data_IF_840541868651
#
_entry.id   IF_840541868651
#
_cell.length_a   1.000
_cell.length_b   1.000
_cell.length_c   1.000
_cell.angle_alpha   90.00
_cell.angle_beta   90.00
_cell.angle_gamma   90.00
#
_symmetry.space_group_name_H-M   'P 1'
#
loop_
_entity.id
_entity.type
_entity.pdbx_description
1 polymer ?
#
# COMPACT_ATOMS: atom_id res chain seq x y z
N UNK A 1 8.59 -5.38 26.23
CA UNK A 1 8.30 -4.30 25.61
C UNK A 1 9.43 -3.72 24.25
N UNK A 2 9.72 -3.61 23.30
CA UNK A 2 10.28 -2.52 22.00
C UNK A 2 9.83 -3.69 20.65
N UNK A 3 9.49 -2.12 20.21
CA UNK A 3 9.96 -2.36 18.82
C UNK A 3 9.45 -1.26 18.58
N UNK A 4 10.60 -0.21 17.90
CA UNK A 4 10.93 0.74 16.99
C UNK A 4 11.77 -0.03 16.16
N UNK A 5 10.94 -0.27 14.77
CA UNK A 5 11.20 -1.11 14.05
C UNK A 5 12.38 0.07 13.20
N UNK A 6 13.25 -0.14 13.24
CA UNK A 6 14.32 0.99 12.44
C UNK A 6 14.76 -0.39 11.42
N UNK A 7 14.02 -1.03 10.77
CA UNK A 7 14.50 -1.78 9.90
C UNK A 7 13.08 -2.20 8.74
N UNK A 8 13.14 -2.04 7.75
CA UNK A 8 11.71 -1.59 6.25
C UNK A 8 10.51 -2.57 6.17
N UNK A 9 10.76 -3.99 7.57
CA UNK A 9 9.71 -4.94 7.32
C UNK A 9 8.43 -5.02 8.48
N UNK A 10 8.00 -3.70 8.38
CA UNK A 10 6.69 -3.38 9.51
C UNK A 10 5.48 -3.86 8.65
N UNK A 11 4.97 -4.74 8.84
CA UNK A 11 3.92 -4.63 7.74
C UNK A 11 2.65 -3.91 8.14
N UNK A 12 2.13 -3.01 6.80
CA UNK A 12 1.60 -1.78 6.50
C UNK A 12 0.12 -1.96 7.98
N UNK A 13 -0.53 -2.93 7.82
CA UNK A 13 -1.32 -3.24 9.08
C UNK A 13 -1.39 -3.05 10.10
N UNK A 14 0.16 -3.87 10.50
CA UNK A 14 0.65 -3.65 12.42
C UNK A 14 1.08 -2.06 12.32
N UNK A 15 1.35 -1.50 11.59
CA UNK A 15 1.75 0.16 11.45
C UNK A 15 0.81 0.92 11.98
N UNK A 16 -0.63 1.01 11.44
CA UNK A 16 -2.08 1.21 11.48
C UNK A 16 -2.41 0.95 12.38
N UNK A 17 -2.45 -0.35 12.98
CA UNK A 17 -3.06 -0.65 14.47
C UNK A 17 -2.09 0.16 15.44
N UNK A 18 -0.80 -0.15 15.68
CA UNK A 18 0.08 0.31 16.07
C UNK A 18 -0.41 1.80 16.58
N UNK A 19 -0.75 2.50 15.23
CA UNK A 19 -0.91 4.02 15.39
C UNK A 19 -1.87 4.61 15.95
N UNK A 20 -3.43 3.88 15.52
CA UNK A 20 -4.41 3.96 16.53
C UNK A 20 -4.37 3.50 17.90
N UNK A 21 -3.97 2.41 18.12
CA UNK A 21 -3.48 2.36 19.70
C UNK A 21 -2.50 3.57 20.53
N UNK A 22 -1.64 3.98 19.96
CA UNK A 22 -0.92 4.80 20.49
C UNK A 22 -2.29 6.73 20.55
N UNK A 23 -2.66 6.79 19.74
CA UNK A 23 -3.57 7.82 19.20
C UNK A 23 -4.78 7.84 20.69
N UNK A 24 -5.15 6.23 21.01
CA UNK A 24 -6.26 6.16 21.97
C UNK A 24 -5.44 6.69 23.41
N UNK A 25 -3.81 6.25 23.66
CA UNK A 25 -3.21 6.59 25.01
C UNK A 25 -3.34 8.12 24.56
N UNK A 26 -2.59 8.36 23.66
CA UNK A 26 -1.83 10.21 23.74
C UNK A 26 -2.88 11.58 23.15
N UNK A 27 -3.90 10.46 22.49
CA UNK A 27 -5.06 11.65 21.64
C UNK A 27 -6.20 11.97 22.75
N UNK A 28 -7.22 12.34 21.82
CA UNK A 28 -8.75 13.09 21.99
C UNK A 28 -9.26 11.83 21.63
N UNK A 29 -10.55 12.40 22.34
CA UNK A 29 -11.37 10.63 21.89
C UNK A 29 -12.01 10.54 20.76
N UNK A 30 -11.96 11.80 19.30
CA UNK A 30 -11.50 11.65 18.10
C UNK A 30 -10.89 11.37 17.58
N UNK A 31 -9.63 11.15 18.43
CA UNK A 31 -8.15 11.08 17.25
C UNK A 31 -8.44 9.31 16.96
N UNK A 32 -8.58 8.15 17.71
CA UNK A 32 -8.25 7.31 16.72
C UNK A 32 -8.62 6.89 15.63
N UNK A 33 -9.92 7.25 15.46
CA UNK A 33 -11.19 7.28 14.66
C UNK A 33 -10.72 8.39 13.84
N UNK A 34 -9.96 9.46 13.62
CA UNK A 34 -9.02 10.09 12.77
C UNK A 34 -8.08 9.40 12.11
N UNK A 35 -7.45 9.12 12.63
CA UNK A 35 -5.88 8.31 12.60
C UNK A 35 -6.00 7.03 11.41
N UNK A 36 -7.50 6.17 12.03
CA UNK A 36 -7.82 5.01 11.17
C UNK A 36 -8.40 5.28 10.01
N UNK A 37 -9.05 6.19 9.63
CA UNK A 37 -9.58 6.98 8.28
C UNK A 37 -8.36 7.54 7.27
N UNK A 38 -7.26 8.43 7.86
CA UNK A 38 -6.21 8.75 7.19
C UNK A 38 -5.74 7.81 6.65
N UNK A 39 -5.02 6.84 7.79
CA UNK A 39 -4.30 5.77 6.99
C UNK A 39 -4.34 4.85 6.47
N UNK A 40 -6.34 4.21 7.11
CA UNK A 40 -6.77 3.45 5.64
C UNK A 40 -7.07 4.10 4.85
N UNK A 41 -6.97 5.39 4.34
CA UNK A 41 -7.52 6.11 2.61
C UNK A 41 -6.11 5.77 2.46
N UNK A 42 -4.59 6.06 2.82
CA UNK A 42 -3.59 5.67 2.51
C UNK A 42 -3.20 4.30 2.15
N UNK A 43 -3.61 3.08 2.91
CA UNK A 43 -3.51 1.78 2.52
C UNK A 43 -4.10 1.50 1.33
N UNK A 44 -5.35 1.70 0.72
CA UNK A 44 -5.84 1.50 -0.23
C UNK A 44 -5.52 1.98 -1.61
N UNK A 45 -4.23 2.95 -1.15
CA UNK A 45 -4.04 3.84 -2.25
C UNK A 45 -2.34 3.13 -2.57
N UNK A 46 -2.11 2.46 -1.23
CA UNK A 46 -0.41 1.47 -1.82
C UNK A 46 0.16 0.61 -2.77
N UNK A 47 -1.21 0.03 -3.39
CA UNK A 47 -0.65 -0.38 -4.79
C UNK A 47 -0.40 0.24 -6.15
N UNK A 48 -1.11 1.45 -6.06
CA UNK A 48 -0.96 2.73 -6.95
C UNK A 48 -0.13 3.43 -6.97
N UNK A 49 0.20 3.66 -5.38
CA UNK A 49 1.63 4.26 -5.00
C UNK A 49 3.23 3.50 -5.56
N UNK A 50 2.85 2.64 -4.62
CA UNK A 50 3.68 1.38 -5.20
C UNK A 50 4.23 1.09 -6.68
N UNK A 51 3.12 1.01 -7.14
CA UNK A 51 2.99 0.83 -9.26
C UNK A 51 3.83 1.97 -9.68
N UNK A 52 3.41 3.29 -9.29
CA UNK A 52 3.46 4.41 -9.51
C UNK A 52 5.94 4.98 -9.19
N UNK A 53 5.99 4.16 -7.80
CA UNK A 53 7.07 4.17 -7.67
C UNK A 53 8.20 3.43 -8.55
N UNK A 54 7.74 1.69 -8.42
CA UNK A 54 8.15 0.62 -9.68
C UNK A 54 8.52 0.63 -10.75
N UNK A 55 7.48 1.75 -11.67
CA UNK A 55 7.72 1.70 -13.28
C UNK A 55 7.50 3.04 -13.04
N UNK A 56 8.56 4.14 -13.54
CA UNK A 56 8.53 5.63 -13.90
C UNK A 56 8.67 5.84 -15.72
N UNK A 57 7.56 4.55 -16.47
CA UNK A 57 7.34 4.67 -17.40
C UNK A 57 5.88 5.81 -17.77
N UNK A 58 6.55 6.94 -17.95
CA UNK A 58 5.36 7.66 -18.90
C UNK A 58 4.15 8.06 -18.08
N UNK A 59 4.01 10.05 -17.46
CA UNK A 59 2.36 9.86 -17.05
C UNK A 59 1.31 10.08 -18.11
N UNK A 60 1.46 9.40 -19.31
CA UNK A 60 0.53 9.79 -20.45
C UNK A 60 -0.61 8.47 -20.87
N UNK A 61 -0.07 7.22 -20.59
CA UNK A 61 -0.96 5.79 -20.68
C UNK A 61 -2.16 5.85 -19.71
N UNK A 62 -2.91 6.59 -20.20
CA UNK A 62 -4.75 6.26 -19.85
C UNK A 62 -4.73 4.59 -19.64
N UNK A 63 -5.70 4.19 -19.08
CA UNK A 63 -5.80 2.31 -18.78
C UNK A 63 -6.64 2.19 -20.09
N UNK A 64 -6.20 2.35 -21.75
CA UNK A 64 -6.87 2.15 -22.55
C UNK A 64 -6.90 0.83 -23.11
N UNK A 65 -7.33 -0.11 -22.44
CA UNK A 65 -8.20 -1.14 -23.33
C UNK A 65 -6.87 -2.31 -24.04
N UNK A 66 -6.68 -3.05 -23.06
CA UNK A 66 -6.04 -4.09 -24.20
C UNK A 66 -6.03 -4.84 -25.16
N UNK A 67 -5.49 -4.70 -26.05
CA UNK A 67 -4.86 -5.06 -27.19
C UNK A 67 -4.62 -6.84 -27.06
N UNK A 68 -5.02 -8.12 -27.47
CA UNK A 68 -4.38 -8.85 -26.89
C UNK A 68 -3.39 -9.47 -27.78
N UNK A 69 -2.55 -8.57 -28.67
CA UNK A 69 -1.82 -8.94 -29.43
C UNK A 69 -0.18 -8.75 -28.94
N UNK A 70 -0.21 -7.82 -27.75
CA UNK A 70 1.34 -7.88 -27.17
C UNK A 70 2.32 -8.90 -26.87
N UNK A 71 2.87 -9.06 -27.20
CA UNK A 71 4.22 -9.97 -26.77
C UNK A 71 5.06 -9.80 -25.89
N UNK A 72 4.71 -8.51 -25.23
CA UNK A 72 5.79 -8.25 -24.18
C UNK A 72 4.83 -8.56 -22.67
N UNK A 73 3.44 -9.58 -22.68
CA UNK A 73 3.13 -10.06 -21.38
C UNK A 73 4.30 -11.00 -20.75
N UNK A 74 4.16 -10.20 -19.18
CA UNK A 74 5.21 -11.49 -18.82
C UNK A 74 4.46 -13.15 -18.40
N UNK A 75 5.71 -13.88 -18.74
CA UNK A 75 5.02 -15.05 -18.54
C UNK A 75 3.90 -15.42 -17.71
N UNK A 76 3.01 -16.12 -17.86
CA UNK A 76 1.73 -16.48 -17.01
C UNK A 76 2.39 -17.80 -16.30
N UNK A 77 2.85 -17.28 -14.63
CA UNK A 77 3.42 -18.45 -14.00
C UNK A 77 2.08 -19.17 -13.65
N UNK A 78 1.58 -20.18 -14.36
CA UNK A 78 1.36 -21.08 -14.31
C UNK A 78 1.10 -22.47 -15.11
N UNK A 79 2.55 -23.04 -15.11
CA UNK A 79 2.84 -24.14 -15.21
C UNK A 79 4.06 -24.92 -14.45
N UNK A 80 4.46 -25.85 -13.74
CA UNK A 80 3.03 -27.31 -14.13
C UNK A 80 2.97 -27.89 -12.41
N UNK A 81 2.08 -28.97 -12.00
CA UNK A 81 1.54 -30.13 -12.25
C UNK A 81 0.22 -30.08 -11.56
#
# INVERSE_FOLDING_TARGET
MRLIAVDGETPLKVAINEAVELAKIYGSDSAPRFVNGVLGSLAERQNELQQALQNPSDPSETPETSDPSDPSAPPSSHETF
#
